data_IF_047714520699
#
_entry.id   IF_047714520699
#
_cell.length_a   1.000
_cell.length_b   1.000
_cell.length_c   1.000
_cell.angle_alpha   90.00
_cell.angle_beta   90.00
_cell.angle_gamma   90.00
#
_symmetry.space_group_name_H-M   'P 1'
#
loop_
_entity.id
_entity.type
_entity.pdbx_description
1 polymer ?
#
# COMPACT_ATOMS: atom_id res chain seq x y z
N UNK A 1 -5.30 2.63 -12.52
CA UNK A 1 -3.94 3.89 -12.15
C UNK A 1 -3.03 4.00 -11.28
N UNK A 2 -3.11 2.68 -10.29
CA UNK A 2 -2.02 2.25 -9.12
C UNK A 2 -1.08 0.72 -9.86
N UNK A 3 -1.41 0.56 -11.14
CA UNK A 3 -0.85 -0.32 -11.84
C UNK A 3 0.53 0.72 -12.66
N UNK A 4 0.30 1.89 -12.96
CA UNK A 4 1.05 2.88 -13.48
C UNK A 4 1.98 3.53 -12.74
N UNK A 5 1.70 3.29 -11.43
CA UNK A 5 2.38 3.78 -10.39
C UNK A 5 3.72 2.63 -10.60
N UNK A 6 3.01 1.59 -10.21
CA UNK A 6 4.36 0.07 -10.18
C UNK A 6 5.04 -0.23 -10.99
N UNK A 7 4.72 0.66 -12.52
CA UNK A 7 5.68 0.98 -13.77
C UNK A 7 6.70 1.30 -13.59
N UNK A 8 6.08 2.80 -13.00
CA UNK A 8 7.36 4.01 -12.85
C UNK A 8 7.73 3.92 -11.73
N UNK A 9 7.47 3.54 -10.58
CA UNK A 9 8.66 3.02 -9.08
C UNK A 9 9.03 1.94 -9.15
N UNK A 10 8.51 0.79 -9.63
CA UNK A 10 9.09 -0.43 -9.90
C UNK A 10 10.34 -0.63 -9.33
N UNK A 11 11.33 -0.04 -9.91
CA UNK A 11 12.77 -0.24 -9.15
C UNK A 11 13.41 0.42 -8.21
N UNK A 12 12.38 1.54 -7.83
CA UNK A 12 12.65 1.94 -6.35
C UNK A 12 11.86 0.91 -5.16
N UNK A 13 10.65 0.83 -5.63
CA UNK A 13 9.80 0.56 -5.19
C UNK A 13 9.27 -0.87 -4.88
N UNK A 14 8.78 -2.22 -4.41
CA UNK A 14 8.24 -3.47 -4.61
C UNK A 14 7.05 -3.08 -4.42
N UNK A 15 5.84 -3.39 -4.93
CA UNK A 15 4.47 -3.34 -5.20
C UNK A 15 4.10 -4.68 -5.09
N UNK A 16 3.48 -4.56 -4.34
CA UNK A 16 3.00 -6.24 -4.15
C UNK A 16 0.97 -6.59 -3.67
N UNK A 17 0.32 -7.21 -4.12
CA UNK A 17 -1.01 -7.12 -4.47
C UNK A 17 -1.15 -8.38 -2.99
N UNK A 18 -1.94 -8.01 -2.34
CA UNK A 18 -2.49 -9.56 -1.40
C UNK A 18 -4.10 -9.39 -1.53
N UNK A 19 -4.47 -10.61 -1.63
CA UNK A 19 -5.72 -11.15 -1.71
C UNK A 19 -6.48 -11.16 0.23
N UNK A 20 -7.16 -9.99 0.76
CA UNK A 20 -7.16 -10.79 2.48
C UNK A 20 -8.39 -11.82 2.55
N UNK A 21 -9.33 -12.24 2.07
CA UNK A 21 -10.21 -13.49 2.03
C UNK A 21 -9.54 -14.35 1.92
N UNK A 22 -8.01 -14.54 0.99
CA UNK A 22 -7.28 -15.91 1.33
C UNK A 22 -6.57 -15.86 2.74
N UNK A 23 -6.20 -14.34 3.03
CA UNK A 23 -4.85 -14.19 3.48
C UNK A 23 -5.10 -13.44 5.14
N UNK A 24 -6.38 -13.87 5.55
CA UNK A 24 -7.20 -13.18 6.70
C UNK A 24 -6.43 -12.94 8.10
N UNK A 25 -5.71 -14.29 8.37
CA UNK A 25 -4.70 -14.13 9.61
C UNK A 25 -3.78 -12.87 9.36
N UNK A 26 -2.91 -12.82 8.13
CA UNK A 26 -2.55 -11.80 7.66
C UNK A 26 -3.00 -10.32 7.76
N UNK A 27 -3.68 -9.91 7.45
CA UNK A 27 -4.96 -9.02 7.21
C UNK A 27 -5.05 -8.45 9.13
N UNK A 28 -5.89 -9.39 9.41
CA UNK A 28 -5.79 -9.13 10.90
C UNK A 28 -4.47 -8.37 11.33
N UNK A 29 -3.31 -9.35 11.32
CA UNK A 29 -1.70 -8.73 11.89
C UNK A 29 -1.49 -7.77 11.78
N UNK A 30 -1.67 -7.38 10.29
CA UNK A 30 -1.25 -5.87 9.76
C UNK A 30 -2.79 -4.76 10.49
N UNK A 31 -3.86 -4.97 11.15
CA UNK A 31 -4.60 -4.24 11.61
C UNK A 31 -5.30 -3.87 10.38
N UNK A 32 -5.69 -3.94 8.98
CA UNK A 32 -6.40 -3.72 8.10
C UNK A 32 -7.69 -4.49 8.78
N UNK A 33 -8.60 -2.85 8.78
CA UNK A 33 -9.88 -2.91 9.25
C UNK A 33 -11.07 -2.67 8.25
N UNK A 34 -10.67 -2.28 6.89
CA UNK A 34 -11.44 -1.57 5.29
C UNK A 34 -10.81 -1.95 4.20
N UNK A 35 -11.06 -2.18 3.33
CA UNK A 35 -10.92 -2.09 1.91
C UNK A 35 -10.67 -0.72 1.08
N UNK A 36 -10.44 -0.16 0.47
CA UNK A 36 -9.19 -0.49 -0.13
C UNK A 36 -8.14 -0.15 1.00
N UNK A 37 -6.85 -0.94 1.27
CA UNK A 37 -6.37 -0.49 2.26
C UNK A 37 -4.57 -0.45 1.56
N UNK A 38 -3.64 0.51 1.49
CA UNK A 38 -2.22 0.48 1.03
C UNK A 38 -1.53 0.53 2.30
N UNK A 39 -0.20 -0.45 2.62
CA UNK A 39 0.60 -0.66 3.82
C UNK A 39 1.88 0.07 3.20
N UNK A 40 2.65 0.82 3.43
CA UNK A 40 3.91 1.12 2.99
C UNK A 40 5.43 0.58 4.30
N UNK A 41 5.58 -0.23 3.42
CA UNK A 41 7.50 -0.85 4.02
C UNK A 41 8.21 -0.18 4.32
N UNK A 42 9.30 0.11 5.04
CA UNK A 42 10.69 0.01 4.95
C UNK A 42 11.84 -0.36 5.61
N UNK A 43 12.48 -1.33 5.35
CA UNK A 43 13.25 -2.37 6.37
C UNK A 43 12.54 -2.83 6.74
N UNK A 44 11.98 -3.36 6.63
CA UNK A 44 10.59 -4.59 7.21
C UNK A 44 9.78 -3.90 8.42
N UNK A 45 9.58 -2.38 8.89
CA UNK A 45 8.80 -1.89 8.96
C UNK A 45 7.71 -0.64 8.30
N UNK A 46 6.60 -1.13 8.93
CA UNK A 46 5.52 -0.47 8.77
C UNK A 46 5.23 0.89 8.96
N UNK A 47 5.68 2.19 8.01
CA UNK A 47 6.06 3.52 8.07
C UNK A 47 4.93 4.42 7.89
N UNK A 48 3.83 3.76 6.94
CA UNK A 48 2.63 4.96 6.92
C UNK A 48 1.50 3.39 6.24
N UNK A 49 0.25 4.23 6.00
CA UNK A 49 -1.03 3.50 5.81
C UNK A 49 -1.86 4.30 5.50
N UNK A 50 -2.61 3.84 4.30
CA UNK A 50 -3.47 4.78 3.67
C UNK A 50 -4.91 3.44 3.67
N UNK A 51 -5.54 4.23 4.56
CA UNK A 51 -7.02 3.28 4.54
C UNK A 51 -8.19 3.85 3.88
N UNK A 52 -8.85 3.02 3.42
CA UNK A 52 -10.47 3.44 2.73
C UNK A 52 -10.35 4.33 1.31
N UNK A 53 -11.58 4.23 0.86
CA UNK A 53 -11.89 4.66 -0.58
C UNK A 53 -11.24 6.29 -0.86
N UNK A 54 -11.69 6.86 -0.05
CA UNK A 54 -11.08 8.56 -0.02
C UNK A 54 -9.61 8.68 -0.14
N UNK A 55 -8.65 8.48 0.77
CA UNK A 55 -7.24 8.15 0.97
C UNK A 55 -6.47 7.59 -0.28
N UNK A 56 -7.33 6.18 -0.54
CA UNK A 56 -7.00 5.34 -1.53
C UNK A 56 -6.73 5.63 -3.14
N UNK A 57 -6.28 7.46 -3.12
CA UNK A 57 -6.02 7.78 -4.53
C UNK A 57 -5.30 7.46 -5.07
N UNK A 58 -4.81 7.67 -6.72
CA UNK A 58 -3.56 7.53 -7.25
C UNK A 58 -2.45 8.82 -6.99
N UNK A 59 -2.95 10.00 -6.07
CA UNK A 59 -2.49 10.75 -6.29
C UNK A 59 -1.61 10.54 -4.70
N UNK A 60 -2.41 10.32 -3.52
CA UNK A 60 -2.37 10.50 -2.49
C UNK A 60 -0.94 9.25 -1.94
N UNK A 61 -1.39 8.27 -3.17
CA UNK A 61 -0.40 6.80 -3.11
C UNK A 61 1.10 7.43 -4.06
N UNK A 62 1.50 7.99 -4.95
CA UNK A 62 2.75 8.91 -5.32
C UNK A 62 3.03 10.06 -4.13
N UNK A 63 2.01 10.56 -3.78
CA UNK A 63 2.69 12.20 -2.87
C UNK A 63 3.03 10.90 -1.35
N UNK A 64 2.75 9.64 -1.10
CA UNK A 64 3.35 9.15 0.11
C UNK A 64 4.68 8.07 -0.19
N UNK A 65 4.59 7.55 -1.58
CA UNK A 65 5.88 7.35 -2.11
C UNK A 65 7.04 7.91 -2.58
N UNK A 66 6.37 9.24 -2.91
CA UNK A 66 7.74 10.03 -3.17
C UNK A 66 8.50 11.19 -1.90
N UNK A 67 7.31 10.98 -0.62
CA UNK A 67 7.93 11.26 0.87
C UNK A 67 9.05 10.02 1.33
N UNK A 68 8.61 8.52 0.83
CA UNK A 68 9.29 7.54 0.97
C UNK A 68 10.53 7.48 0.27
N UNK A 69 10.46 7.80 -0.70
CA UNK A 69 12.25 7.32 -1.84
C UNK A 69 12.76 8.40 -1.84
#
# INVERSE_FOLDING_TARGET
EVERLAETYGDRVKFCKVNVLENRRLAISQRVLGLPTFLFFRDGEKVAELAGPEACTAEAIEAELQRLV
#
